data_IF_100168298503
#
_entry.id   IF_100168298503
#
_cell.length_a   1.000
_cell.length_b   1.000
_cell.length_c   1.000
_cell.angle_alpha   90.00
_cell.angle_beta   90.00
_cell.angle_gamma   90.00
#
_symmetry.space_group_name_H-M   'P 1'
#
loop_
_entity.id
_entity.type
_entity.pdbx_description
1 polymer ?
#
# COMPACT_ATOMS: atom_id res chain seq x y z
N UNK A 1 -44.36 3.37 -27.56
CA UNK A 1 -43.31 2.73 -26.94
C UNK A 1 -42.30 3.78 -26.55
N UNK A 2 -42.26 3.99 -25.66
CA UNK A 2 -40.50 5.41 -25.69
C UNK A 2 -40.12 4.33 -24.89
N UNK A 3 -38.54 4.02 -25.41
CA UNK A 3 -37.65 3.44 -25.07
C UNK A 3 -36.84 4.81 -23.67
N UNK A 4 -36.98 4.09 -22.56
CA UNK A 4 -36.59 5.02 -21.72
C UNK A 4 -34.36 4.79 -21.20
N UNK A 5 -33.92 6.51 -22.06
CA UNK A 5 -32.23 5.96 -21.77
C UNK A 5 -31.92 6.10 -20.05
N UNK A 6 -31.53 5.02 -19.61
CA UNK A 6 -31.00 5.01 -18.44
C UNK A 6 -29.90 6.12 -18.75
N UNK A 7 -29.60 6.81 -17.93
CA UNK A 7 -28.23 7.53 -17.72
C UNK A 7 -26.74 6.87 -17.12
N UNK A 8 -26.24 6.30 -17.61
CA UNK A 8 -24.73 5.73 -16.65
C UNK A 8 -24.01 7.21 -16.27
N UNK A 9 -24.17 7.32 -15.20
CA UNK A 9 -22.97 8.22 -14.12
C UNK A 9 -21.75 7.86 -14.04
N UNK A 10 -21.07 8.54 -15.18
CA UNK A 10 -19.40 8.05 -15.31
C UNK A 10 -19.03 8.82 -13.82
N UNK A 11 -18.65 7.98 -12.87
CA UNK A 11 -17.65 8.14 -11.88
C UNK A 11 -16.10 8.73 -12.67
N UNK A 12 -16.04 9.59 -12.23
CA UNK A 12 -15.05 10.93 -12.81
C UNK A 12 -13.92 10.41 -11.61
N UNK A 13 -12.82 9.81 -10.74
CA UNK A 13 -12.22 9.97 -10.26
C UNK A 13 -11.00 11.03 -10.66
N UNK A 14 -11.57 12.62 -10.23
CA UNK A 14 -10.79 13.45 -10.47
C UNK A 14 -10.74 14.33 -8.81
N UNK A 15 -9.39 14.05 -7.91
CA UNK A 15 -9.04 14.30 -6.89
C UNK A 15 -8.13 14.72 -7.54
N UNK A 16 -7.36 15.68 -8.29
CA UNK A 16 -6.70 16.90 -7.83
C UNK A 16 -6.41 17.45 -7.01
N UNK A 17 -6.10 17.20 -5.55
CA UNK A 17 -5.38 17.69 -4.23
C UNK A 17 -4.47 18.23 -4.42
N UNK A 18 -4.82 19.92 -4.90
CA UNK A 18 -3.21 20.86 -4.94
C UNK A 18 -2.58 20.89 -3.43
N UNK A 19 -1.68 20.15 -3.14
CA UNK A 19 -0.85 20.64 -2.18
C UNK A 19 -0.77 21.68 -1.60
N UNK A 20 -1.06 22.15 -0.72
CA UNK A 20 -0.63 23.62 -0.43
C UNK A 20 0.90 23.65 -0.25
N UNK A 21 1.26 24.82 -0.72
CA UNK A 21 2.76 24.94 -1.05
C UNK A 21 3.73 24.84 0.44
N UNK A 22 3.30 25.10 1.08
CA UNK A 22 3.58 25.13 2.62
C UNK A 22 3.84 23.86 3.57
N UNK A 23 2.64 23.33 3.20
CA UNK A 23 2.33 22.18 3.86
C UNK A 23 2.92 20.60 3.72
N UNK A 24 3.23 19.67 5.16
CA UNK A 24 4.34 18.85 4.84
C UNK A 24 3.34 17.89 4.08
N UNK A 25 4.14 16.79 3.17
CA UNK A 25 4.07 15.52 2.73
C UNK A 25 4.26 13.94 3.16
N UNK A 26 3.99 13.40 3.63
CA UNK A 26 4.51 12.64 4.43
C UNK A 26 3.95 11.59 3.47
N UNK A 27 4.87 10.00 3.14
CA UNK A 27 5.02 8.72 2.78
C UNK A 27 5.36 7.90 3.14
N UNK A 28 4.66 6.81 3.92
CA UNK A 28 4.46 5.37 4.29
C UNK A 28 3.74 4.14 3.40
N UNK A 29 3.78 2.93 3.70
CA UNK A 29 3.48 1.94 2.91
C UNK A 29 3.56 0.97 3.70
N UNK A 30 2.86 -0.37 3.31
CA UNK A 30 3.14 -2.13 3.92
C UNK A 30 2.61 -2.14 5.01
N UNK A 31 1.90 -1.65 5.69
CA UNK A 31 1.36 -2.05 7.48
C UNK A 31 0.44 -2.92 7.17
N UNK A 32 0.36 -3.59 6.59
CA UNK A 32 -0.20 -4.89 6.93
C UNK A 32 -0.92 -5.48 7.77
N UNK A 33 -2.22 -4.67 8.41
CA UNK A 33 -3.36 -4.83 9.23
C UNK A 33 -2.96 -4.41 10.95
N UNK A 34 -1.33 -3.33 11.05
CA UNK A 34 -0.93 -3.38 12.15
C UNK A 34 -1.42 -1.83 12.54
N UNK A 35 -2.65 -1.91 12.92
CA UNK A 35 -3.76 -0.99 13.30
C UNK A 35 -2.79 0.28 14.26
N UNK A 36 -2.56 0.06 15.48
CA UNK A 36 -1.99 0.57 16.47
C UNK A 36 -1.12 1.51 16.28
N UNK A 37 0.00 0.77 15.29
CA UNK A 37 1.03 1.56 14.54
C UNK A 37 0.42 2.47 13.72
N UNK A 38 -0.41 2.00 12.71
CA UNK A 38 -1.28 2.66 11.69
C UNK A 38 -1.66 3.69 12.43
N UNK A 39 -2.41 4.20 13.59
CA UNK A 39 -2.78 5.17 14.40
C UNK A 39 -1.98 6.18 15.54
N UNK A 40 -0.64 5.29 15.25
CA UNK A 40 -0.22 6.42 15.94
C UNK A 40 0.81 7.00 14.85
N UNK A 41 0.97 6.91 13.52
CA UNK A 41 1.86 7.46 12.40
C UNK A 41 0.89 8.36 11.93
N UNK A 42 -0.32 7.93 11.84
CA UNK A 42 -1.38 9.29 11.72
C UNK A 42 -1.55 10.22 12.21
N UNK A 43 -1.66 9.85 14.08
CA UNK A 43 -1.22 11.02 15.06
C UNK A 43 0.07 11.55 14.85
N UNK A 44 1.06 10.87 14.34
CA UNK A 44 2.41 11.85 14.48
C UNK A 44 2.06 13.48 13.19
N UNK A 45 1.29 12.28 11.90
CA UNK A 45 1.70 13.35 10.77
C UNK A 45 1.24 14.41 11.22
N UNK A 46 -0.35 14.41 12.26
CA UNK A 46 -0.84 15.34 12.53
C UNK A 46 -0.45 16.23 13.28
N UNK A 47 0.29 15.92 14.36
CA UNK A 47 0.89 16.25 15.14
C UNK A 47 2.06 17.48 14.89
N UNK A 48 2.45 16.97 13.26
CA UNK A 48 4.10 17.53 12.57
C UNK A 48 3.66 19.01 12.16
N UNK A 49 2.11 18.35 11.25
CA UNK A 49 1.60 19.31 10.42
C UNK A 49 0.36 19.15 10.64
N UNK A 50 -0.50 19.98 11.04
CA UNK A 50 -2.28 19.61 11.06
C UNK A 50 -2.93 19.31 9.73
N UNK A 51 -2.54 19.96 8.91
CA UNK A 51 -2.83 20.53 6.98
C UNK A 51 -2.37 19.71 6.23
N UNK A 52 -0.86 18.36 6.91
CA UNK A 52 -0.49 17.84 5.95
C UNK A 52 -1.33 17.06 4.60
N UNK A 53 -0.62 16.20 3.77
CA UNK A 53 -1.08 15.45 3.21
C UNK A 53 -0.27 14.28 3.38
N UNK A 54 -0.55 13.09 3.45
CA UNK A 54 -0.36 11.52 3.65
C UNK A 54 -0.31 11.22 2.36
N UNK A 55 0.47 10.59 1.61
CA UNK A 55 0.85 9.09 0.25
C UNK A 55 0.97 8.28 1.15
N UNK A 56 -0.10 7.01 0.77
CA UNK A 56 -0.36 5.93 1.39
C UNK A 56 -0.29 4.91 0.25
N UNK A 57 1.25 4.21 0.53
CA UNK A 57 1.81 3.05 -0.68
C UNK A 57 1.49 2.00 -1.06
N UNK A 58 0.31 1.70 -0.34
CA UNK A 58 -0.61 0.40 -0.59
C UNK A 58 -0.15 -1.04 0.65
N UNK A 59 -0.83 -2.24 0.38
CA UNK A 59 -0.36 -2.78 0.98
C UNK A 59 -0.62 -2.52 3.01
N UNK A 60 -2.02 -1.82 2.93
CA UNK A 60 -2.93 -2.03 4.19
C UNK A 60 -3.04 -3.29 4.87
N UNK A 61 -3.78 -4.09 3.89
CA UNK A 61 -4.33 -5.44 4.58
C UNK A 61 -3.52 -6.52 4.45
N UNK A 62 -3.94 -7.77 5.04
CA UNK A 62 -3.28 -9.13 5.57
C UNK A 62 -2.53 -9.32 6.04
N UNK A 63 -2.23 -10.40 6.56
CA UNK A 63 -0.65 -10.67 7.46
C UNK A 63 -1.14 -10.38 8.98
N UNK A 64 -1.38 -8.96 9.53
CA UNK A 64 -2.28 -8.31 10.52
C UNK A 64 -3.72 -8.51 10.51
N UNK A 65 -4.40 -8.41 11.69
CA UNK A 65 -5.68 -8.68 11.78
C UNK A 65 -7.03 -7.53 11.57
N UNK A 66 -6.35 -6.13 11.03
CA UNK A 66 -7.13 -4.81 11.46
C UNK A 66 -6.99 -4.89 9.97
N UNK A 67 -6.90 -5.55 8.60
CA UNK A 67 -6.67 -5.39 7.66
C UNK A 67 -7.57 -4.18 6.45
N UNK A 68 -9.20 -5.15 7.06
CA UNK A 68 -10.15 -4.29 6.89
C UNK A 68 -10.57 -2.71 7.43
N UNK A 69 -9.98 -2.74 8.93
CA UNK A 69 -10.17 -1.42 9.54
C UNK A 69 -9.51 -0.32 9.08
N UNK A 70 -8.28 -0.97 8.31
CA UNK A 70 -7.38 0.27 8.03
C UNK A 70 -8.08 0.35 6.55
N UNK A 71 -8.16 -0.49 5.86
CA UNK A 71 -8.51 0.13 4.01
C UNK A 71 -9.77 0.81 4.28
N UNK A 72 -10.51 0.95 5.67
CA UNK A 72 -12.34 1.76 5.54
C UNK A 72 -12.03 2.91 6.20
N UNK A 73 -10.31 3.24 7.08
CA UNK A 73 -9.84 4.44 7.66
C UNK A 73 -9.36 5.17 6.39
N UNK A 74 -8.66 4.66 5.41
CA UNK A 74 -7.92 5.29 3.97
C UNK A 74 -8.99 6.01 3.62
N UNK A 75 -10.03 4.79 3.29
CA UNK A 75 -10.96 4.95 1.88
C UNK A 75 -11.63 6.40 2.73
N UNK A 76 -12.03 6.56 3.80
CA UNK A 76 -12.76 8.10 4.31
C UNK A 76 -12.39 9.01 5.11
N UNK A 77 -10.65 9.19 3.97
CA UNK A 77 -9.57 9.78 4.99
C UNK A 77 -9.18 11.03 3.78
N UNK A 78 -10.12 12.61 3.27
CA UNK A 78 -10.07 13.07 2.36
C UNK A 78 -8.24 13.61 2.41
N UNK A 79 -7.84 13.65 3.75
CA UNK A 79 -6.06 14.29 3.77
C UNK A 79 -5.24 12.84 3.58
N UNK A 80 -5.75 11.77 2.98
CA UNK A 80 -4.72 10.52 2.51
C UNK A 80 -5.17 10.15 1.17
N UNK A 81 -4.32 9.91 0.50
CA UNK A 81 -3.58 9.53 -0.64
C UNK A 81 -3.32 8.46 -1.07
N UNK A 82 -3.92 7.32 -0.91
CA UNK A 82 -4.14 5.85 -0.88
C UNK A 82 -3.82 5.25 -2.46
N UNK A 83 -2.51 4.60 -2.49
CA UNK A 83 -2.66 4.11 -4.02
C UNK A 83 -2.70 2.28 -3.26
N UNK A 84 -3.04 1.82 -4.74
CA UNK A 84 -3.43 0.28 -4.69
C UNK A 84 -1.96 -0.19 -4.59
N UNK A 85 -1.84 -1.64 -3.61
CA UNK A 85 -0.86 -2.67 -3.27
C UNK A 85 -1.39 -3.71 -4.26
N UNK A 86 -0.55 -4.39 -4.52
CA UNK A 86 -0.92 -5.58 -4.60
C UNK A 86 -2.12 -6.77 -3.63
N UNK A 87 -1.51 -6.22 -2.78
CA UNK A 87 -2.59 -7.12 -1.23
C UNK A 87 -3.89 -6.93 -1.72
N UNK A 88 -4.16 -5.19 -2.02
CA UNK A 88 -5.25 -4.80 -2.26
C UNK A 88 -6.15 -5.20 -3.89
N UNK A 89 -5.65 -5.19 -4.91
CA UNK A 89 -5.77 -5.95 -5.91
C UNK A 89 -5.98 -7.56 -5.54
N UNK A 90 -5.31 -8.20 -5.06
CA UNK A 90 -5.53 -9.84 -4.38
C UNK A 90 -6.57 -9.78 -3.85
N UNK A 91 -7.21 -8.68 -2.64
CA UNK A 91 -8.86 -8.95 -1.82
C UNK A 91 -9.80 -8.64 -3.06
N UNK A 92 -9.34 -7.32 -3.74
CA UNK A 92 -10.82 -7.31 -5.05
C UNK A 92 -11.13 -8.69 -5.55
N UNK A 93 -10.00 -9.29 -6.43
CA UNK A 93 -10.48 -10.82 -7.08
C UNK A 93 -10.87 -11.55 -6.10
N UNK A 94 -10.50 -11.91 -4.97
CA UNK A 94 -10.88 -12.76 -3.87
C UNK A 94 -12.21 -12.49 -3.27
N UNK A 95 -12.39 -11.16 -3.20
CA UNK A 95 -13.76 -10.94 -2.46
C UNK A 95 -15.01 -11.24 -4.20
N UNK A 96 -14.82 -10.65 -5.21
CA UNK A 96 -15.80 -11.11 -6.27
C UNK A 96 -15.48 -12.64 -6.40
N UNK A 97 -15.28 -13.18 -6.23
CA UNK A 97 -14.67 -15.11 -6.36
C UNK A 97 -16.19 -15.64 -4.89
N UNK A 98 -15.52 -14.65 -3.78
CA UNK A 98 -16.39 -15.17 -3.10
C UNK A 98 -18.04 -15.06 -2.95
N UNK A 99 -17.81 -13.54 -3.56
CA UNK A 99 -19.39 -13.04 -3.75
C UNK A 99 -20.20 -14.31 -4.46
N UNK A 100 -19.51 -14.69 -5.72
CA UNK A 100 -19.75 -15.33 -7.03
C UNK A 100 -20.17 -16.37 -6.64
N UNK A 101 -19.32 -17.20 -6.04
CA UNK A 101 -19.70 -18.75 -5.39
C UNK A 101 -20.10 -19.23 -4.63
N UNK A 102 -20.71 -18.14 -3.57
CA UNK A 102 -21.09 -17.91 -2.29
C UNK A 102 -22.53 -17.04 -1.68
N UNK A 103 -23.16 -16.87 -2.65
CA UNK A 103 -24.46 -15.71 -3.05
C UNK A 103 -24.74 -15.41 -1.66
N UNK A 104 -25.14 -16.55 -0.91
CA UNK A 104 -25.69 -16.50 0.70
C UNK A 104 -25.02 -15.69 1.52
N UNK A 105 -24.00 -15.20 1.42
CA UNK A 105 -22.88 -14.75 2.51
C UNK A 105 -23.19 -13.98 3.64
N UNK A 106 -24.10 -13.12 2.27
CA UNK A 106 -25.35 -11.94 3.40
C UNK A 106 -25.77 -12.33 4.91
N UNK A 107 -26.15 -14.08 5.00
CA UNK A 107 -26.52 -14.45 6.17
C UNK A 107 -25.51 -15.64 6.61
N UNK A 108 -24.60 -15.86 6.55
CA UNK A 108 -23.38 -16.55 7.11
C UNK A 108 -22.63 -16.31 8.15
N UNK A 109 -22.92 -17.50 9.22
CA UNK A 109 -22.15 -17.26 10.46
C UNK A 109 -20.55 -16.79 10.16
N UNK A 110 -19.84 -16.30 11.38
CA UNK A 110 -18.50 -16.25 11.27
C UNK A 110 -17.95 -18.25 10.73
N UNK A 111 -18.41 -18.71 11.81
CA UNK A 111 -18.16 -20.69 11.64
C UNK A 111 -18.15 -20.71 10.69
N UNK A 112 -19.30 -20.71 9.69
CA UNK A 112 -19.78 -20.73 8.80
C UNK A 112 -18.81 -20.52 7.70
N UNK A 113 -18.10 -18.93 7.65
CA UNK A 113 -17.49 -18.26 6.48
C UNK A 113 -16.04 -19.14 6.99
N UNK A 114 -15.44 -19.16 8.20
CA UNK A 114 -14.46 -19.74 8.90
C UNK A 114 -13.72 -21.07 8.17
N UNK A 115 -15.52 -21.97 8.05
CA UNK A 115 -14.74 -23.57 7.43
C UNK A 115 -14.91 -23.04 6.43
N UNK A 116 -15.76 -22.33 5.44
CA UNK A 116 -15.51 -22.48 4.08
C UNK A 116 -14.27 -21.74 3.72
N UNK A 117 -13.44 -20.92 4.14
CA UNK A 117 -12.21 -20.59 3.77
C UNK A 117 -11.28 -21.66 4.15
N UNK A 118 -11.60 -22.22 5.06
CA UNK A 118 -10.37 -23.67 5.60
C UNK A 118 -10.66 -24.48 4.56
N UNK A 119 -11.38 -24.90 4.10
CA UNK A 119 -12.33 -25.74 3.10
C UNK A 119 -11.25 -25.64 1.92
N UNK A 120 -11.07 -24.67 0.86
CA UNK A 120 -10.10 -24.16 0.00
C UNK A 120 -8.20 -24.31 0.06
N UNK A 121 -8.57 -25.34 -0.81
CA UNK A 121 -6.85 -26.21 -0.66
C UNK A 121 -6.17 -25.59 -1.99
N UNK A 122 -5.03 -25.53 -1.38
CA UNK A 122 -3.84 -24.42 -2.33
C UNK A 122 -3.88 -25.12 -3.89
N UNK A 123 -4.31 -26.04 -4.23
CA UNK A 123 -4.00 -27.16 -5.46
C UNK A 123 -5.57 -27.18 -6.02
N UNK A 124 -6.46 -26.54 -5.41
CA UNK A 124 -7.40 -26.99 -6.48
C UNK A 124 -8.18 -25.83 -6.91
N UNK A 125 -8.44 -25.61 -8.48
CA UNK A 125 -8.54 -24.69 -9.47
C UNK A 125 -9.77 -24.12 -9.30
N UNK A 126 -10.69 -24.28 -8.74
CA UNK A 126 -12.22 -23.86 -8.26
C UNK A 126 -12.23 -22.29 -7.91
N UNK A 127 -11.16 -22.32 -6.99
CA UNK A 127 -10.85 -20.57 -6.27
C UNK A 127 -10.05 -20.19 -6.09
N UNK A 128 -9.33 -19.79 -7.85
CA UNK A 128 -8.08 -19.66 -7.64
C UNK A 128 -7.57 -17.83 -7.34
N UNK A 129 -8.66 -17.15 -7.29
CA UNK A 129 -8.28 -16.01 -6.37
C UNK A 129 -8.36 -16.05 -5.51
N UNK A 130 -9.14 -16.79 -4.58
CA UNK A 130 -9.19 -16.42 -3.38
C UNK A 130 -8.12 -17.48 -2.61
N UNK A 131 -7.73 -18.81 -3.30
CA UNK A 131 -6.18 -19.53 -2.72
C UNK A 131 -5.21 -18.36 -2.67
N UNK A 132 -5.09 -18.06 -3.95
CA UNK A 132 -3.60 -17.06 -3.71
C UNK A 132 -4.06 -15.84 -2.48
N UNK A 133 -4.97 -15.27 -2.35
CA UNK A 133 -5.47 -14.54 -1.40
C UNK A 133 -5.32 -14.64 0.41
N UNK A 134 -5.57 -16.11 0.25
CA UNK A 134 -5.39 -16.90 1.32
C UNK A 134 -4.09 -17.39 1.65
N UNK A 135 -3.56 -17.38 0.20
CA UNK A 135 -1.82 -18.12 0.69
C UNK A 135 -0.90 -16.44 1.79
N UNK A 136 -1.52 -15.55 1.21
CA UNK A 136 -0.47 -14.13 0.92
C UNK A 136 -1.28 -13.84 2.62
N UNK A 137 -2.30 -14.41 3.32
CA UNK A 137 -2.53 -13.52 4.58
C UNK A 137 -3.96 -13.21 4.83
N UNK A 138 -4.66 -12.97 3.75
CA UNK A 138 -5.59 -12.30 3.30
C UNK A 138 -7.18 -12.56 4.36
N UNK A 139 -7.13 -14.11 4.81
CA UNK A 139 -8.15 -14.86 5.68
C UNK A 139 -8.97 -13.61 6.47
N UNK A 140 -8.32 -12.71 7.40
CA UNK A 140 -8.56 -12.40 8.60
C UNK A 140 -8.99 -10.61 7.74
N UNK A 141 -8.38 -10.37 6.84
CA UNK A 141 -8.95 -8.93 6.18
C UNK A 141 -10.15 -9.69 5.78
N UNK A 142 -10.60 -10.54 5.06
CA UNK A 142 -12.03 -10.76 4.46
C UNK A 142 -12.66 -11.82 5.15
N UNK A 143 -12.54 -12.07 6.27
CA UNK A 143 -13.47 -12.16 7.25
C UNK A 143 -14.20 -11.43 7.85
N UNK A 144 -13.36 -10.76 8.01
CA UNK A 144 -14.08 -8.88 8.73
C UNK A 144 -14.71 -7.61 7.49
N UNK A 145 -13.97 -8.02 6.55
CA UNK A 145 -15.15 -7.55 5.48
C UNK A 145 -16.45 -7.93 5.58
N UNK A 146 -16.40 -9.35 5.01
CA UNK A 146 -17.76 -10.28 4.63
C UNK A 146 -18.53 -9.66 6.11
N UNK A 147 -18.23 -9.75 7.63
CA UNK A 147 -18.78 -9.48 8.51
C UNK A 147 -19.75 -8.19 8.66
N UNK A 148 -18.47 -7.43 8.68
CA UNK A 148 -18.92 -5.97 8.91
C UNK A 148 -18.84 -4.89 8.14
N UNK A 149 -18.37 -5.21 6.86
CA UNK A 149 -18.87 -4.10 5.25
C UNK A 149 -20.40 -4.25 5.01
N UNK A 150 -21.39 -3.29 5.26
CA UNK A 150 -22.41 -3.66 4.70
C UNK A 150 -22.79 -3.34 2.88
N UNK A 151 -22.00 -2.40 2.89
CA UNK A 151 -21.78 -2.07 1.30
C UNK A 151 -20.98 -2.79 0.48
N UNK A 152 -20.87 -3.91 0.49
CA UNK A 152 -19.90 -4.81 -0.07
C UNK A 152 -19.51 -4.63 -1.38
N UNK A 153 -20.25 -4.41 -2.50
CA UNK A 153 -20.01 -3.50 -3.48
C UNK A 153 -19.46 -3.09 -3.91
N UNK A 154 -19.73 -1.60 -3.37
CA UNK A 154 -19.31 -0.47 -3.16
C UNK A 154 -17.70 -0.50 -2.65
N UNK A 155 -17.87 -1.21 -1.64
CA UNK A 155 -16.43 -1.08 -1.09
C UNK A 155 -15.72 -1.61 -1.61
N UNK A 156 -15.56 -2.74 -2.76
CA UNK A 156 -14.98 -3.48 -3.45
C UNK A 156 -13.94 -2.80 -4.83
N UNK A 157 -15.72 -1.57 -5.30
CA UNK A 157 -15.40 -0.77 -6.18
C UNK A 157 -14.50 0.19 -5.75
N UNK A 158 -14.70 1.09 -4.38
CA UNK A 158 -13.94 1.67 -4.14
C UNK A 158 -12.37 1.37 -4.15
N UNK A 159 -11.79 0.18 -3.31
CA UNK A 159 -10.60 -0.04 -3.31
C UNK A 159 -10.00 -0.51 -4.89
N UNK A 160 -11.08 -0.87 -5.58
CA UNK A 160 -10.55 -1.23 -7.35
C UNK A 160 -10.28 -0.06 -8.05
N UNK A 161 -11.10 0.89 -7.72
CA UNK A 161 -10.81 2.44 -8.35
C UNK A 161 -9.99 2.98 -7.88
N UNK A 162 -8.40 2.84 -6.60
CA UNK A 162 -7.66 3.49 -5.89
C UNK A 162 -6.84 3.48 -7.19
N UNK A 163 -6.00 4.89 -7.34
CA UNK A 163 -5.03 5.09 -7.91
C UNK A 163 -3.65 4.14 -8.12
N UNK A 164 -3.08 3.64 -9.15
CA UNK A 164 -1.50 3.04 -8.97
C UNK A 164 -0.55 3.89 -9.08
N UNK A 165 -0.51 4.93 -9.12
CA UNK A 165 0.53 6.22 -9.35
C UNK A 165 0.11 7.56 -8.87
N UNK A 166 1.25 8.07 -8.03
CA UNK A 166 1.10 9.78 -7.73
C UNK A 166 2.12 10.17 -8.12
N UNK A 167 2.21 11.89 -8.57
CA UNK A 167 3.63 12.41 -8.67
C UNK A 167 3.14 13.62 -7.71
N UNK A 168 4.58 13.81 -6.82
CA UNK A 168 4.42 15.20 -6.50
C UNK A 168 5.74 15.64 -6.74
N UNK A 169 5.52 16.87 -7.11
CA UNK A 169 6.94 18.04 -8.15
C UNK A 169 7.85 16.92 -9.00
N UNK A 170 9.14 16.40 -8.49
CA UNK A 170 10.21 15.53 -8.95
C UNK A 170 9.83 14.08 -8.20
N UNK A 171 9.03 14.05 -7.66
CA UNK A 171 8.91 12.74 -6.91
C UNK A 171 7.97 11.93 -7.03
N UNK A 172 8.12 10.39 -7.61
CA UNK A 172 6.57 9.94 -8.36
C UNK A 172 6.70 8.18 -7.17
N UNK A 173 5.15 7.75 -7.02
CA UNK A 173 5.34 7.17 -5.90
C UNK A 173 4.09 5.81 -6.54
N UNK A 174 5.12 5.05 -6.40
CA UNK A 174 3.74 3.79 -7.12
C UNK A 174 3.71 2.11 -5.76
N UNK A 175 3.20 1.72 -6.06
CA UNK A 175 3.38 0.24 -4.69
C UNK A 175 4.84 -0.62 -4.76
N UNK A 176 5.14 -0.77 -6.63
CA UNK A 176 6.32 -1.81 -6.18
C UNK A 176 7.80 -1.63 -7.03
N UNK A 177 7.54 0.06 -6.88
CA UNK A 177 8.43 0.64 -7.79
C UNK A 177 9.05 0.75 -9.54
N UNK A 178 8.37 -0.45 -10.11
CA UNK A 178 8.34 -0.58 -11.35
C UNK A 178 9.57 -0.22 -12.47
N UNK A 179 9.30 0.11 -13.44
CA UNK A 179 10.37 0.39 -14.50
C UNK A 179 9.44 2.20 -14.64
N UNK A 180 10.34 3.39 -15.45
CA UNK A 180 9.47 4.08 -15.48
C UNK A 180 9.06 4.53 -16.96
N UNK A 181 9.35 3.53 -17.83
CA UNK A 181 8.35 3.62 -18.94
C UNK A 181 6.89 2.63 -18.66
N UNK A 182 6.87 2.22 -17.84
CA UNK A 182 5.40 1.38 -17.41
C UNK A 182 4.34 2.82 -16.01
N UNK A 183 5.60 3.28 -15.75
CA UNK A 183 4.60 4.27 -14.37
C UNK A 183 4.13 5.05 -15.31
N UNK A 184 5.01 6.03 -16.82
CA UNK A 184 4.86 6.75 -17.80
C UNK A 184 3.38 6.11 -18.24
N UNK A 185 3.23 4.67 -19.14
CA UNK A 185 1.93 4.64 -19.39
C UNK A 185 0.89 4.34 -18.95
N UNK A 186 1.38 4.32 -17.56
CA UNK A 186 -0.03 4.08 -16.45
C UNK A 186 -0.76 5.69 -16.13
N UNK A 187 0.17 6.50 -16.67
CA UNK A 187 -0.25 7.71 -16.42
C UNK A 187 -1.21 8.28 -17.22
N UNK A 188 -1.04 7.19 -19.03
CA UNK A 188 -1.28 7.55 -19.78
C UNK A 188 -2.98 6.93 -19.88
N UNK A 189 -3.17 5.77 -18.94
CA UNK A 189 -4.66 4.67 -19.17
C UNK A 189 -4.06 3.23 -20.01
N UNK A 190 -2.70 3.33 -20.23
CA UNK A 190 -2.12 2.06 -20.39
C UNK A 190 -1.08 1.13 -19.34
N UNK A 191 -2.07 0.53 -18.82
CA UNK A 191 -2.35 -0.52 -17.78
C UNK A 191 -1.22 -1.38 -17.64
N UNK A 192 0.06 -1.43 -17.31
CA UNK A 192 0.84 -2.23 -16.38
C UNK A 192 0.85 -2.70 -15.19
N UNK A 193 -0.18 -3.02 -15.25
CA UNK A 193 -0.63 -3.52 -13.53
C UNK A 193 0.75 -4.47 -12.74
N UNK A 194 0.93 -5.22 -13.80
CA UNK A 194 2.44 -6.33 -13.27
C UNK A 194 3.73 -5.71 -12.80
N UNK A 195 3.81 -4.43 -13.71
CA UNK A 195 5.10 -4.00 -13.28
C UNK A 195 5.21 -2.63 -12.24
N UNK A 196 4.12 -2.19 -11.95
CA UNK A 196 3.90 -1.18 -10.80
C UNK A 196 3.42 -2.10 -9.63
N UNK A 197 2.48 -3.08 -9.72
CA UNK A 197 2.30 -3.43 -8.44
C UNK A 197 2.97 -4.60 -7.86
N UNK A 198 3.61 -5.81 -8.67
CA UNK A 198 4.28 -7.31 -8.57
C UNK A 198 5.76 -7.26 -8.93
N UNK A 199 6.19 -6.71 -9.40
CA UNK A 199 7.51 -6.16 -9.48
C UNK A 199 8.68 -6.04 -9.18
N UNK A 200 9.60 -7.68 -8.48
CA UNK A 200 10.43 -8.00 -7.78
C UNK A 200 11.41 -8.00 -8.30
N UNK A 201 11.89 -7.51 -9.42
CA UNK A 201 13.55 -7.72 -10.55
C UNK A 201 13.27 -5.77 -11.03
N UNK A 202 12.77 -5.04 -10.47
CA UNK A 202 12.63 -3.98 -11.02
C UNK A 202 14.00 -2.90 -10.07
N UNK A 203 14.95 -3.84 -9.79
CA UNK A 203 16.05 -3.39 -9.14
C UNK A 203 17.12 -2.94 -9.63
N UNK A 204 17.54 -3.60 -10.97
CA UNK A 204 18.73 -3.17 -12.23
C UNK A 204 18.31 -2.50 -13.07
N UNK A 205 16.86 -1.79 -12.70
CA UNK A 205 16.80 -0.41 -13.55
C UNK A 205 16.63 0.54 -12.66
N UNK A 206 17.11 2.01 -13.25
CA UNK A 206 17.00 3.26 -12.21
C UNK A 206 15.84 4.16 -12.60
N UNK A 207 15.30 5.21 -12.52
CA UNK A 207 14.37 6.15 -12.81
C UNK A 207 14.44 7.33 -13.91
N UNK A 208 13.78 8.14 -14.42
CA UNK A 208 13.59 9.40 -15.05
C UNK A 208 14.60 10.18 -14.03
N UNK A 209 15.45 10.25 -15.39
CA UNK A 209 16.30 11.64 -14.77
C UNK A 209 16.20 12.97 -14.11
N UNK A 210 16.43 13.46 -13.16
CA UNK A 210 16.32 14.40 -12.41
C UNK A 210 14.82 14.18 -11.60
N UNK A 211 14.78 12.90 -11.34
CA UNK A 211 13.72 12.28 -10.48
C UNK A 211 13.78 11.08 -9.64
N UNK A 212 12.58 10.76 -8.55
CA UNK A 212 12.88 10.03 -7.67
C UNK A 212 11.60 9.39 -7.68
N UNK A 213 11.70 7.73 -7.28
CA UNK A 213 10.33 6.98 -7.58
C UNK A 213 10.68 6.59 -5.88
N UNK A 214 9.36 6.72 -5.00
CA UNK A 214 9.58 5.94 -4.02
C UNK A 214 7.76 4.99 -4.02
N UNK A 215 8.41 3.72 -3.23
CA UNK A 215 7.80 2.58 -2.92
C UNK A 215 8.08 1.57 -1.84
N UNK A 216 7.20 0.47 -2.48
CA UNK A 216 7.24 -0.52 -0.94
C UNK A 216 7.76 -1.97 -1.78
N UNK A 217 6.37 -2.38 -1.37
CA UNK A 217 6.38 -3.94 -2.07
C UNK A 217 7.17 -4.96 -1.24
N UNK A 218 8.78 -4.70 -1.67
CA UNK A 218 9.68 -5.33 -1.40
C UNK A 218 10.19 -5.40 0.04
N UNK A 219 10.02 -6.35 0.88
CA UNK A 219 11.04 -6.11 2.31
C UNK A 219 12.46 -5.78 2.14
N UNK A 220 13.32 -4.28 2.82
CA UNK A 220 14.35 -3.91 2.21
C UNK A 220 15.42 -5.51 2.63
N UNK A 221 14.98 -5.86 4.51
CA UNK A 221 16.02 -7.01 4.22
C UNK A 221 16.08 -8.19 2.86
N UNK A 222 15.50 -8.49 1.82
CA UNK A 222 15.37 -9.16 0.90
C UNK A 222 15.61 -8.54 -0.64
N UNK A 223 15.81 -7.46 -0.59
CA UNK A 223 16.64 -6.58 -1.15
C UNK A 223 17.93 -7.41 -1.87
N UNK A 224 18.11 -7.27 -3.28
CA UNK A 224 19.60 -7.63 -3.18
C UNK A 224 20.93 -6.66 -2.54
N UNK A 225 21.58 -7.54 -2.16
CA UNK A 225 22.83 -6.50 -1.77
C UNK A 225 23.62 -5.49 -2.14
N UNK A 226 23.43 -5.74 -3.43
CA UNK A 226 24.02 -4.21 -4.52
C UNK A 226 23.07 -2.91 -4.36
N UNK A 227 22.03 -3.24 -3.71
CA UNK A 227 20.55 -2.42 -2.94
C UNK A 227 21.15 -1.94 -2.02
N UNK A 228 21.87 -2.29 -0.85
CA UNK A 228 21.83 -2.48 -0.01
C UNK A 228 20.98 -3.18 1.30
N UNK A 229 20.14 -4.25 0.49
CA UNK A 229 19.42 -5.54 1.19
C UNK A 229 20.62 -6.29 1.72
N UNK A 230 19.77 -7.43 1.83
CA UNK A 230 19.90 -8.75 2.64
C UNK A 230 20.69 -8.44 4.11
N UNK A 231 20.12 -7.34 4.58
CA UNK A 231 20.20 -6.93 6.12
C UNK A 231 19.56 -7.66 6.83
N UNK A 232 20.00 -8.08 8.08
CA UNK A 232 19.19 -8.78 9.42
C UNK A 232 17.76 -7.96 9.59
N UNK A 233 16.65 -8.85 9.75
CA UNK A 233 15.53 -8.04 9.59
C UNK A 233 15.23 -7.14 11.06
N UNK A 234 16.09 -6.92 11.70
CA UNK A 234 15.59 -6.15 13.10
C UNK A 234 16.72 -4.79 12.66
N UNK A 235 17.40 -4.83 11.59
CA UNK A 235 17.97 -3.70 10.97
C UNK A 235 17.63 -3.04 9.73
N UNK A 236 16.22 -4.12 9.18
CA UNK A 236 15.45 -2.88 8.30
C UNK A 236 15.39 -1.51 8.02
N UNK A 237 15.29 -0.84 7.17
CA UNK A 237 15.29 0.72 7.37
C UNK A 237 15.36 0.61 5.66
N UNK A 238 14.39 1.96 5.86
CA UNK A 238 14.80 2.56 3.75
C UNK A 238 16.11 2.68 3.60
N UNK A 239 15.99 1.97 1.89
CA UNK A 239 17.28 2.00 1.07
C UNK A 239 16.69 2.64 -0.42
N UNK A 240 18.14 3.83 -0.56
CA UNK A 240 18.22 4.50 -1.73
C UNK A 240 19.12 3.81 -2.68
N UNK A 241 18.48 3.33 -3.79
CA UNK A 241 19.37 2.72 -4.93
C UNK A 241 19.18 3.25 -6.08
N UNK A 242 20.08 2.88 -7.09
CA UNK A 242 19.82 3.11 -8.55
C UNK A 242 20.48 1.58 -9.43
N UNK A 243 19.66 1.47 -10.10
CA UNK A 243 19.72 0.49 -11.29
C UNK A 243 20.67 0.85 -12.33
N UNK A 244 21.74 -0.08 -12.59
CA UNK A 244 23.01 0.43 -13.78
C UNK A 244 22.58 -0.12 -14.88
N UNK A 245 21.55 -1.00 -15.82
CA UNK A 245 20.82 -1.85 -16.60
C UNK A 245 20.54 -1.10 -17.95
N UNK A 246 20.30 0.46 -17.47
CA UNK A 246 20.23 1.09 -18.78
C UNK A 246 20.60 2.76 -18.30
N UNK A 247 21.50 3.51 -19.05
CA UNK A 247 22.13 4.36 -18.59
C UNK A 247 21.39 5.51 -18.98
N UNK A 248 20.18 5.47 -19.73
CA UNK A 248 19.05 6.44 -19.95
C UNK A 248 18.05 6.91 -18.75
N UNK A 249 18.27 6.05 -17.67
CA UNK A 249 17.44 6.18 -16.33
C UNK A 249 18.38 6.65 -15.42
N UNK A 250 18.86 7.37 -15.00
CA UNK A 250 19.65 8.07 -14.27
C UNK A 250 19.29 7.99 -12.51
N UNK A 251 17.66 8.44 -12.25
CA UNK A 251 17.56 8.70 -11.01
C UNK A 251 17.41 7.75 -10.73
N UNK A 252 17.12 7.86 -8.97
CA UNK A 252 17.55 6.90 -8.14
C UNK A 252 15.98 6.08 -8.05
N UNK A 253 15.45 5.56 -6.89
CA UNK A 253 14.18 4.77 -6.13
C UNK A 253 14.66 4.72 -4.67
N UNK A 254 13.64 4.94 -3.99
CA UNK A 254 13.70 5.04 -2.26
C UNK A 254 12.57 3.48 -2.17
N UNK A 255 12.76 2.74 -1.65
CA UNK A 255 12.03 1.74 -0.76
C UNK A 255 11.91 2.18 0.71
N UNK A 256 10.88 1.62 0.90
CA UNK A 256 9.97 2.39 2.54
C UNK A 256 9.53 0.95 2.99
N UNK A 257 9.42 -0.10 2.25
CA UNK A 257 9.16 -1.46 3.02
C UNK A 257 10.32 -2.21 4.09
N UNK A 258 10.09 -1.89 5.39
CA UNK A 258 11.05 -2.60 6.20
C UNK A 258 10.53 -3.73 6.42
N UNK A 259 9.18 -4.20 5.74
CA UNK A 259 8.67 -5.22 6.69
C UNK A 259 8.09 -5.55 7.83
N UNK A 260 7.40 -4.51 7.83
CA UNK A 260 6.85 -4.19 9.14
C UNK A 260 6.29 -5.47 10.12
N UNK A 261 5.29 -6.46 9.50
CA UNK A 261 5.00 -7.48 9.91
C UNK A 261 5.94 -8.97 10.63
N UNK A 262 7.33 -8.17 10.34
CA UNK A 262 8.33 -9.40 10.77
C UNK A 262 9.58 -8.41 11.13
N UNK A 263 9.33 -7.69 10.72
CA UNK A 263 10.76 -6.08 11.77
C UNK A 263 10.51 -5.80 12.93
N UNK A 264 8.55 -5.43 12.72
CA UNK A 264 8.18 -4.71 13.79
C UNK A 264 8.43 -3.21 13.47
N UNK A 265 8.67 -3.20 12.58
CA UNK A 265 9.75 -1.75 12.09
C UNK A 265 8.95 -1.01 10.94
N UNK A 266 8.93 0.34 10.96
CA UNK A 266 8.03 0.95 9.87
C UNK A 266 8.64 2.52 10.10
N UNK A 267 8.79 3.31 8.66
CA UNK A 267 9.77 4.12 8.63
C UNK A 267 8.57 5.27 7.74
N UNK A 268 8.25 6.53 8.22
CA UNK A 268 7.57 7.49 7.56
C UNK A 268 8.76 8.86 6.43
N UNK A 269 8.60 8.97 5.44
CA UNK A 269 9.37 9.90 4.99
C UNK A 269 8.53 10.96 5.02
N UNK A 270 9.08 12.25 5.11
CA UNK A 270 9.03 13.08 4.56
C UNK A 270 9.49 13.78 3.42
N UNK A 271 8.46 13.94 2.14
CA UNK A 271 8.86 14.53 1.05
C UNK A 271 9.47 15.59 0.63
N UNK A 272 8.95 16.38 1.57
CA UNK A 272 10.51 17.61 1.30
C UNK A 272 11.55 17.82 1.59
N UNK A 273 11.83 17.21 2.38
CA UNK A 273 13.33 17.09 2.79
C UNK A 273 13.98 15.81 2.79
N UNK A 274 13.32 14.53 2.28
CA UNK A 274 13.52 13.57 2.14
C UNK A 274 14.02 12.68 3.28
N UNK A 275 13.64 12.89 4.73
CA UNK A 275 14.44 12.79 5.94
C UNK A 275 12.93 11.42 6.34
N UNK A 276 13.67 10.57 6.79
CA UNK A 276 12.81 9.25 7.18
C UNK A 276 12.90 9.47 8.57
N UNK A 277 11.77 9.13 9.21
CA UNK A 277 11.42 8.77 10.89
C UNK A 277 10.93 7.72 10.70
N UNK A 278 12.06 7.20 11.83
CA UNK A 278 11.44 4.94 12.17
C UNK A 278 10.78 5.48 13.37
N UNK A 279 9.81 4.06 13.58
CA UNK A 279 8.84 3.78 15.02
C UNK A 279 8.92 2.15 14.29
N UNK A 280 8.89 1.70 16.17
CA UNK A 280 8.79 0.27 16.54
C UNK A 280 7.65 -0.06 16.89
N UNK A 281 7.11 -1.07 16.89
CA UNK A 281 6.10 -1.89 17.53
C UNK A 281 5.56 -1.99 19.02
N UNK A 282 6.77 -2.13 19.54
CA UNK A 282 7.06 -2.19 20.46
C UNK A 282 7.20 -1.10 22.07
N UNK A 283 7.90 -0.12 21.15
CA UNK A 283 7.38 1.33 21.55
C UNK A 283 5.70 1.98 21.97
N UNK A 284 5.45 1.54 21.03
CA UNK A 284 4.05 2.17 21.35
C UNK A 284 2.58 1.95 22.02
N UNK A 285 3.29 1.29 23.44
CA UNK A 285 2.31 1.21 24.55
C UNK A 285 2.13 2.60 25.41
N UNK A 286 2.94 3.34 25.31
CA UNK A 286 3.05 4.50 25.95
C UNK A 286 3.23 6.06 25.05
N UNK A 287 1.70 5.87 24.31
CA UNK A 287 1.86 6.96 23.09
C UNK A 287 2.23 8.56 23.30
N UNK A 288 2.29 9.01 25.01
CA UNK A 288 2.96 10.32 25.51
C UNK A 288 4.18 10.11 25.25
N UNK A 289 4.84 9.27 25.94
CA UNK A 289 6.38 8.59 25.78
C UNK A 289 7.18 8.66 24.51
N UNK A 290 6.16 7.76 23.54
CA UNK A 290 6.98 7.77 22.44
C UNK A 290 7.11 8.79 21.39
N UNK A 291 6.74 9.52 21.27
CA UNK A 291 7.06 11.08 21.10
C UNK A 291 8.19 11.94 20.91
N UNK A 292 8.49 11.52 21.88
CA UNK A 292 10.11 12.11 22.58
C UNK A 292 11.68 11.00 21.65
N UNK A 293 10.88 9.84 21.68
CA UNK A 293 11.91 8.75 21.75
C UNK A 293 11.79 8.58 19.95
N UNK A 294 12.18 9.02 19.38
CA UNK A 294 12.59 9.12 17.59
C UNK A 294 14.00 8.63 17.55
N UNK A 295 14.01 7.35 17.49
CA UNK A 295 15.05 6.62 17.45
C UNK A 295 15.87 6.86 16.47
N UNK A 296 15.54 7.05 15.72
CA UNK A 296 16.29 7.43 13.77
C UNK A 296 15.47 8.20 12.75
N UNK A 297 16.42 9.49 12.89
CA UNK A 297 16.47 10.06 12.00
C UNK A 297 17.53 9.42 10.39
N UNK A 298 17.25 9.37 9.30
CA UNK A 298 17.75 9.34 8.43
C UNK A 298 17.57 9.95 7.37
N UNK A 299 18.67 10.81 6.82
CA UNK A 299 18.19 11.48 5.72
C UNK A 299 19.16 10.80 4.04
N UNK A 300 17.92 10.57 3.97
CA UNK A 300 17.91 9.91 2.31
C UNK A 300 19.03 10.78 1.81
N UNK A 301 19.25 11.44 1.31
CA UNK A 301 20.30 12.48 0.52
C UNK A 301 21.54 12.35 1.05
N UNK A 302 22.12 11.71 2.03
CA UNK A 302 23.35 11.69 2.51
C UNK A 302 23.76 10.08 2.35
N UNK A 303 22.65 9.01 2.36
CA UNK A 303 22.93 7.78 2.05
C UNK A 303 23.19 7.19 0.70
#
# INVERSE_FOLDING_TARGET
MELSSSSSSSFTPSVKQEVGSTNKVFYFTDIHGQLQLFNYIIHYCNTVDPDCTIIFGGDACDRGIHGYEIMKILLNNDNIIYLKGNHEDMFVNAAKEFIEHFPAYGNMSLETITRILMSIKIFDNKYPALQIYLYNGGKETLIDWLLKEPRKEEFIERINSLSLTYSYKNIDFCHAGGVYPSFIREQKNELDMESILWNRTAFDYGWAPDRICIHGHTPTPAMPKRCGGRMPIHEARPLKYRGDFDDKYTGYKINMDTGVFTSGRIFILDCRDLIATGFYDHEINDMEKSLHNIEKIIDINLS
#
